data_IF_425081081088
#
_entry.id   IF_425081081088
#
_cell.length_a   1.000
_cell.length_b   1.000
_cell.length_c   1.000
_cell.angle_alpha   90.00
_cell.angle_beta   90.00
_cell.angle_gamma   90.00
#
_symmetry.space_group_name_H-M   'P 1'
#
loop_
_entity.id
_entity.type
_entity.pdbx_description
1 polymer ?
#
# COMPACT_ATOMS: atom_id res chain seq x y z
N UNK A 1 16.33 13.95 10.63
CA UNK A 1 14.69 13.43 10.94
C UNK A 1 14.63 13.72 9.12
N UNK A 2 13.83 13.47 8.44
CA UNK A 2 13.54 13.67 7.14
C UNK A 2 11.98 13.94 7.26
N UNK A 3 11.73 15.22 6.80
CA UNK A 3 9.86 15.11 6.53
C UNK A 3 9.43 15.09 5.46
N UNK A 4 8.20 13.77 5.47
CA UNK A 4 7.89 13.46 3.83
C UNK A 4 6.08 14.11 4.53
N UNK A 5 6.22 15.14 3.01
CA UNK A 5 4.94 15.49 2.89
C UNK A 5 3.97 14.68 1.68
N UNK A 6 2.43 14.14 1.80
CA UNK A 6 1.88 13.84 1.12
C UNK A 6 0.66 14.48 0.61
N UNK A 7 -0.02 14.33 -0.33
CA UNK A 7 -0.44 15.34 -1.08
C UNK A 7 -1.29 14.41 -2.30
N UNK A 8 -2.68 14.48 -2.49
CA UNK A 8 -3.07 14.05 -3.40
C UNK A 8 -3.31 15.20 -4.76
N UNK A 9 -2.91 16.29 -4.25
CA UNK A 9 -2.44 17.65 -5.30
C UNK A 9 -1.12 18.07 -4.95
N UNK A 10 -0.69 18.15 -5.97
CA UNK A 10 0.72 18.64 -6.12
C UNK A 10 0.76 20.03 -5.53
N UNK A 11 -0.15 20.96 -5.79
CA UNK A 11 -0.07 22.11 -5.45
C UNK A 11 0.37 22.36 -4.26
N UNK A 12 -0.30 21.50 -3.32
CA UNK A 12 -0.61 21.10 -1.48
C UNK A 12 0.83 20.95 -1.03
N UNK A 13 1.81 20.19 -2.07
CA UNK A 13 3.13 20.19 -1.49
C UNK A 13 4.13 21.12 -1.28
N UNK A 14 5.09 20.96 -0.57
CA UNK A 14 6.19 21.85 -0.48
C UNK A 14 7.34 21.80 -1.49
N UNK A 15 7.79 22.82 -1.64
CA UNK A 15 9.43 22.47 -1.98
C UNK A 15 9.98 21.37 -1.83
N UNK A 16 11.16 20.46 -2.74
CA UNK A 16 12.05 19.74 -2.52
C UNK A 16 13.07 20.43 -1.75
N UNK A 17 13.86 19.37 -0.86
CA UNK A 17 15.10 20.22 -0.08
C UNK A 17 15.70 18.92 0.88
N UNK A 18 16.97 18.93 0.92
CA UNK A 18 17.60 17.55 1.88
C UNK A 18 16.65 17.37 3.31
N UNK A 19 15.88 17.90 3.49
CA UNK A 19 14.82 17.82 4.92
C UNK A 19 13.46 17.63 4.86
N UNK A 20 13.10 17.74 3.37
CA UNK A 20 11.47 17.57 3.24
C UNK A 20 11.53 17.40 1.45
N UNK A 21 10.29 16.15 1.93
CA UNK A 21 10.64 15.45 1.07
C UNK A 21 9.16 14.91 0.49
N UNK A 22 8.93 16.10 -0.45
CA UNK A 22 7.30 15.91 -1.27
C UNK A 22 6.68 14.57 -2.04
N UNK A 23 5.42 14.40 -1.77
CA UNK A 23 5.37 13.42 -2.45
C UNK A 23 3.64 13.00 -2.97
N UNK A 24 3.44 13.12 -4.20
CA UNK A 24 2.08 12.90 -4.39
C UNK A 24 1.61 11.11 -3.95
N UNK A 25 0.13 11.65 -3.89
CA UNK A 25 0.21 10.16 -3.09
C UNK A 25 -0.90 9.30 -4.43
N UNK A 26 -1.51 9.75 -5.18
CA UNK A 26 -2.38 9.19 -6.09
C UNK A 26 -1.93 9.92 -7.68
N UNK A 27 -2.31 9.36 -8.71
CA UNK A 27 -2.03 9.74 -10.08
C UNK A 27 -3.47 10.42 -10.24
N UNK A 28 -4.31 11.26 -9.61
CA UNK A 28 -5.37 11.88 -9.55
C UNK A 28 -4.40 13.87 -10.33
N UNK A 29 -3.87 13.85 -10.16
CA UNK A 29 -3.13 15.41 -10.95
C UNK A 29 -1.85 14.79 -11.75
N UNK A 30 -1.43 16.00 -12.94
CA UNK A 30 0.06 15.41 -13.62
C UNK A 30 1.21 15.33 -12.63
N UNK A 31 1.34 14.56 -13.08
CA UNK A 31 2.75 14.03 -12.31
C UNK A 31 4.03 14.52 -12.98
N UNK A 32 4.66 15.37 -12.04
CA UNK A 32 6.25 16.05 -12.33
C UNK A 32 6.92 15.53 -11.21
N UNK A 33 7.85 14.87 -12.30
CA UNK A 33 8.67 13.93 -11.71
C UNK A 33 10.10 14.60 -11.39
N UNK A 34 10.07 16.69 -11.73
CA UNK A 34 11.13 17.10 -11.28
C UNK A 34 10.68 18.14 -10.20
N UNK A 35 9.76 18.25 -9.85
CA UNK A 35 9.27 18.83 -8.62
C UNK A 35 8.68 17.77 -7.29
N UNK A 36 8.27 16.48 -7.52
CA UNK A 36 7.87 15.83 -6.26
C UNK A 36 8.12 14.14 -6.85
N UNK A 37 8.00 13.63 -5.90
CA UNK A 37 8.06 12.08 -6.31
C UNK A 37 6.47 11.70 -5.94
N UNK A 38 6.19 10.25 -6.47
CA UNK A 38 4.85 9.27 -6.24
C UNK A 38 5.30 8.45 -5.60
N UNK A 39 3.61 8.18 -4.86
CA UNK A 39 3.48 6.91 -3.90
C UNK A 39 3.33 5.58 -4.98
N UNK A 40 1.72 6.13 -5.41
CA UNK A 40 1.10 4.88 -6.20
C UNK A 40 0.05 5.85 -7.49
N UNK A 41 0.73 5.07 -8.57
CA UNK A 41 -0.23 5.25 -9.51
C UNK A 41 -1.27 4.76 -9.77
N UNK A 42 -1.76 3.59 -9.16
CA UNK A 42 -2.65 2.43 -9.29
C UNK A 42 -3.97 2.77 -8.41
N UNK A 43 -3.16 2.50 -7.07
CA UNK A 43 -4.19 2.23 -5.97
C UNK A 43 -5.66 2.70 -6.01
N UNK A 44 -5.58 3.94 -6.12
CA UNK A 44 -7.46 4.01 -6.44
C UNK A 44 -8.16 3.06 -7.54
N UNK A 45 -7.48 3.42 -8.62
CA UNK A 45 -7.66 2.60 -10.04
C UNK A 45 -8.26 1.18 -9.57
N UNK A 46 -7.47 0.89 -9.09
CA UNK A 46 -7.45 -0.87 -8.47
C UNK A 46 -8.64 -0.86 -7.40
N UNK A 47 -8.92 -0.05 -6.03
CA UNK A 47 -9.93 0.06 -5.30
C UNK A 47 -11.01 0.30 -6.50
N UNK A 48 -11.34 1.35 -7.48
CA UNK A 48 -12.14 1.97 -8.24
C UNK A 48 -12.91 0.12 -8.91
N UNK A 49 -11.94 -0.36 -9.16
CA UNK A 49 -12.12 -1.61 -10.20
C UNK A 49 -12.63 -2.51 -8.79
N UNK A 50 -13.22 -2.84 -7.63
CA UNK A 50 -12.96 -3.75 -7.47
C UNK A 50 -14.73 -3.59 -7.50
N UNK A 51 -15.36 -2.75 -8.07
CA UNK A 51 -16.84 -2.73 -8.56
C UNK A 51 -17.74 -2.56 -7.13
N UNK A 52 -17.34 -2.60 -6.09
CA UNK A 52 -17.85 -2.78 -4.49
C UNK A 52 -17.73 -1.27 -4.07
N UNK A 53 -18.62 -0.59 -2.88
CA UNK A 53 -17.91 0.27 -2.03
C UNK A 53 -16.82 -0.35 -1.19
N UNK A 54 -15.89 0.58 -0.35
CA UNK A 54 -14.82 0.27 0.38
C UNK A 54 -14.78 1.13 1.88
N UNK A 55 -14.77 0.51 2.57
CA UNK A 55 -15.14 1.23 3.51
C UNK A 55 -13.65 2.52 3.83
N UNK A 56 -14.15 4.19 4.04
CA UNK A 56 -12.87 5.19 4.15
C UNK A 56 -11.98 4.36 4.87
N UNK A 57 -11.83 3.73 6.40
CA UNK A 57 -10.77 3.75 6.87
C UNK A 57 -9.52 2.52 6.09
N UNK A 58 -10.29 1.48 5.49
CA UNK A 58 -9.36 1.19 5.27
C UNK A 58 -9.10 1.41 3.40
N UNK A 59 -9.47 2.57 3.03
CA UNK A 59 -8.68 3.20 1.65
C UNK A 59 -7.72 4.28 2.75
N UNK A 60 -7.98 4.72 3.70
CA UNK A 60 -7.05 5.46 4.84
C UNK A 60 -5.89 4.71 4.70
N UNK A 61 -5.60 3.17 5.67
CA UNK A 61 -4.72 2.42 6.23
C UNK A 61 -4.12 2.02 4.69
N UNK A 62 -4.46 1.96 3.71
CA UNK A 62 -4.07 1.48 2.47
C UNK A 62 -2.96 2.66 1.71
N UNK A 63 -3.84 3.85 1.99
CA UNK A 63 -2.90 5.48 1.64
C UNK A 63 -1.71 5.53 2.73
N UNK A 64 -1.64 4.81 4.12
CA UNK A 64 -0.55 5.13 5.14
C UNK A 64 0.63 3.84 4.96
N UNK A 65 0.13 2.97 4.23
CA UNK A 65 0.89 1.73 3.97
C UNK A 65 1.61 2.14 2.66
N UNK A 66 0.99 3.09 1.37
CA UNK A 66 1.75 3.54 0.26
C UNK A 66 2.53 4.56 0.41
N UNK A 67 2.68 5.45 1.64
CA UNK A 67 3.12 6.42 2.43
C UNK A 67 4.31 5.68 2.87
N UNK A 68 4.06 4.86 4.00
CA UNK A 68 5.19 4.55 4.70
C UNK A 68 6.41 3.51 3.59
N UNK A 69 5.42 2.94 2.52
CA UNK A 69 6.27 2.18 1.44
C UNK A 69 7.12 3.12 0.74
N UNK A 70 6.91 4.28 0.28
CA UNK A 70 7.66 5.46 0.05
C UNK A 70 8.60 5.83 0.41
N UNK A 71 8.11 6.34 1.52
CA UNK A 71 9.31 7.39 2.61
C UNK A 71 10.45 5.83 2.89
N UNK A 72 10.22 4.25 3.06
CA UNK A 72 11.05 3.63 3.26
C UNK A 72 11.87 3.22 1.85
N UNK A 73 11.21 3.30 0.60
CA UNK A 73 12.48 3.46 -0.34
C UNK A 73 13.11 4.53 -0.65
N UNK A 74 12.30 5.58 -0.14
CA UNK A 74 13.07 7.15 -0.56
C UNK A 74 14.26 8.01 0.63
N UNK A 75 14.27 7.43 1.49
CA UNK A 75 15.13 7.84 2.57
C UNK A 75 16.40 6.28 2.81
N UNK A 76 17.80 6.73 2.29
CA UNK A 76 18.60 6.15 2.23
C UNK A 76 19.09 5.64 3.85
N UNK A 77 19.47 4.02 4.10
CA UNK A 77 19.98 3.94 5.13
C UNK A 77 21.18 4.18 5.56
N UNK A 78 21.94 4.73 5.26
CA UNK A 78 23.87 4.93 4.88
C UNK A 78 23.53 6.28 5.30
N UNK A 79 22.43 7.02 5.60
CA UNK A 79 22.43 8.39 5.55
C UNK A 79 21.88 8.51 7.06
N UNK A 80 21.87 6.99 8.17
CA UNK A 80 21.08 7.65 9.32
C UNK A 80 22.25 7.27 10.17
N UNK A 81 22.46 8.03 11.25
CA UNK A 81 23.49 8.21 12.38
C UNK A 81 24.50 7.18 12.51
N UNK A 82 23.80 6.16 12.97
CA UNK A 82 24.13 4.56 12.59
C UNK A 82 24.36 3.85 11.72
N UNK A 83 23.74 3.88 10.58
CA UNK A 83 23.63 3.87 9.50
C UNK A 83 22.65 2.33 9.08
N UNK A 84 21.90 2.67 10.16
CA UNK A 84 20.73 1.50 10.28
C UNK A 84 19.35 2.09 10.64
N UNK A 85 18.64 2.76 11.53
CA UNK A 85 18.09 3.05 11.91
C UNK A 85 17.54 4.89 12.08
N UNK A 86 16.87 5.14 10.33
CA UNK A 86 16.46 6.10 10.08
C UNK A 86 15.37 7.17 10.79
N UNK A 87 15.77 8.13 10.93
CA UNK A 87 14.13 9.18 11.71
C UNK A 87 13.63 9.75 10.77
N UNK A 88 12.01 9.44 10.16
CA UNK A 88 11.12 9.64 9.52
C UNK A 88 9.83 9.94 10.62
N UNK A 89 9.55 11.77 9.77
CA UNK A 89 8.06 12.07 9.72
C UNK A 89 7.11 12.29 8.56
N UNK A 90 5.87 11.42 8.82
CA UNK A 90 5.05 11.34 7.33
C UNK A 90 3.72 12.31 8.01
N UNK A 91 3.69 12.82 6.96
CA UNK A 91 2.64 14.01 7.08
C UNK A 91 1.60 13.46 5.46
N UNK A 92 0.25 12.71 6.15
CA UNK A 92 -0.66 12.02 5.46
C UNK A 92 -2.05 12.39 5.41
N UNK A 93 -2.66 13.30 4.77
CA UNK A 93 -4.00 13.47 4.40
C UNK A 93 -5.14 11.96 4.46
N UNK A 94 -5.71 12.33 5.67
CA UNK A 94 -6.54 10.63 5.73
C UNK A 94 -8.06 11.26 6.04
N UNK A 95 -9.07 10.44 6.19
CA UNK A 95 -10.52 10.49 6.28
C UNK A 95 -11.19 11.13 7.38
N UNK A 96 -10.27 10.37 8.45
CA UNK A 96 -10.78 10.70 9.65
C UNK A 96 -9.17 11.17 10.71
N UNK A 97 -8.86 12.00 11.06
CA UNK A 97 -7.29 12.06 11.37
C UNK A 97 -7.59 12.32 12.44
N UNK A 98 -8.70 12.57 13.69
CA UNK A 98 -8.71 12.15 14.62
C UNK A 98 -8.89 10.78 15.46
N UNK A 99 -9.26 9.76 14.39
CA UNK A 99 -8.77 8.42 14.90
C UNK A 99 -7.83 8.04 14.06
N UNK A 100 -7.09 8.53 13.34
CA UNK A 100 -5.75 8.10 13.05
C UNK A 100 -4.74 8.36 14.02
N UNK A 101 -4.97 9.93 14.58
CA UNK A 101 -4.05 10.47 15.94
C UNK A 101 -4.43 9.50 16.88
N UNK A 102 -5.06 9.31 17.15
CA UNK A 102 -5.53 7.83 18.61
C UNK A 102 -4.98 7.16 18.29
N UNK A 103 -4.63 6.38 17.15
CA UNK A 103 -3.92 5.06 16.69
C UNK A 103 -2.48 5.24 16.34
N UNK A 104 -1.53 6.80 16.40
CA UNK A 104 -0.76 7.30 16.42
C UNK A 104 0.70 6.72 16.99
N UNK A 105 0.74 6.07 18.00
CA UNK A 105 1.48 5.30 19.07
C UNK A 105 1.79 3.75 18.43
N UNK A 106 0.32 2.99 18.24
CA UNK A 106 0.66 2.14 18.07
C UNK A 106 1.05 1.53 16.57
N UNK A 107 0.60 2.35 15.50
CA UNK A 107 1.10 2.68 14.30
C UNK A 107 2.93 2.48 14.45
N UNK A 108 3.21 3.93 14.84
CA UNK A 108 4.84 3.98 15.26
C UNK A 108 5.09 2.88 15.44
N UNK A 109 5.14 2.26 16.97
CA UNK A 109 5.61 1.18 17.50
C UNK A 109 5.38 -0.32 16.78
N UNK A 110 4.57 -0.41 15.77
CA UNK A 110 4.55 -1.62 14.47
C UNK A 110 5.05 -1.41 13.72
N UNK A 111 5.28 -0.03 12.91
CA UNK A 111 6.83 0.01 12.22
C UNK A 111 7.71 0.23 12.29
N UNK A 112 8.45 0.93 13.98
CA UNK A 112 9.51 0.74 14.42
C UNK A 112 10.07 -0.65 14.58
N UNK A 113 9.13 -1.68 15.29
CA UNK A 113 9.77 -2.94 15.05
C UNK A 113 9.80 -3.67 14.00
N UNK A 114 9.01 -3.65 12.88
CA UNK A 114 8.88 -4.55 11.18
C UNK A 114 10.43 -3.80 10.56
N UNK A 115 10.86 -2.69 10.73
CA UNK A 115 11.75 -1.92 9.83
C UNK A 115 12.93 -1.58 10.35
N UNK A 116 13.18 -1.76 12.06
CA UNK A 116 14.32 -1.29 12.76
C UNK A 116 14.35 0.59 12.91
N UNK A 117 13.30 1.15 11.86
CA UNK A 117 13.75 2.64 11.77
C UNK A 117 12.27 3.43 13.09
N UNK A 118 12.35 4.45 12.99
CA UNK A 118 12.13 5.36 14.09
C UNK A 118 10.69 6.76 13.32
N UNK A 119 9.60 5.84 13.09
CA UNK A 119 8.40 6.58 12.36
C UNK A 119 7.62 7.30 13.12
N UNK A 120 7.24 8.62 13.00
CA UNK A 120 6.37 10.02 13.29
C UNK A 120 5.36 10.30 12.18
N UNK A 121 4.00 10.25 12.84
CA UNK A 121 3.17 10.71 12.13
C UNK A 121 2.10 11.53 12.44
N UNK A 122 1.74 12.64 11.64
CA UNK A 122 0.94 13.30 11.22
C UNK A 122 0.17 13.73 10.54
N UNK A 123 -1.55 13.46 11.06
CA UNK A 123 -2.65 13.80 10.02
C UNK A 123 -3.49 13.92 10.17
N UNK A 124 -3.96 14.65 8.28
CA UNK A 124 -4.28 15.65 8.28
C UNK A 124 -5.76 15.76 7.28
N UNK A 125 -6.80 16.51 7.86
CA UNK A 125 -8.18 16.06 7.16
C UNK A 125 -8.01 16.00 5.21
N UNK A 126 -7.96 14.97 4.84
CA UNK A 126 -7.59 14.62 3.22
C UNK A 126 -9.34 15.45 2.27
N UNK A 127 -8.73 16.53 1.63
CA UNK A 127 -9.46 17.28 0.41
C UNK A 127 -10.11 16.35 -0.55
N UNK A 128 -10.29 15.11 -0.67
CA UNK A 128 -9.89 13.81 -2.04
C UNK A 128 -11.17 13.42 -1.19
N UNK A 129 -12.43 13.22 -2.83
CA UNK A 129 -13.12 12.91 -2.48
C UNK A 129 -13.04 11.16 -2.65
N UNK A 130 -13.39 10.33 -1.64
CA UNK A 130 -13.92 8.60 -1.61
C UNK A 130 -13.55 8.42 -2.99
N UNK A 131 -13.07 6.93 -3.49
CA UNK A 131 -13.27 6.67 -4.99
C UNK A 131 -14.44 6.07 -4.95
N UNK A 132 -15.18 6.01 -6.12
CA UNK A 132 -16.70 5.58 -6.53
C UNK A 132 -16.05 4.34 -7.10
N UNK A 133 -16.67 3.49 -6.29
CA UNK A 133 -16.97 2.00 -7.49
C UNK A 133 -17.27 2.33 -8.95
N UNK A 134 -16.62 1.34 -9.93
CA UNK A 134 -16.61 1.51 -11.57
C UNK A 134 -18.10 1.23 -11.77
N UNK A 135 -18.75 1.26 -12.65
CA UNK A 135 -20.37 0.49 -13.19
C UNK A 135 -19.49 0.10 -14.33
N UNK A 136 -18.33 -0.40 -14.72
CA UNK A 136 -18.06 -0.88 -16.05
C UNK A 136 -18.42 -2.59 -16.03
N UNK A 137 -18.70 -3.04 -16.78
CA UNK A 137 -18.73 -4.31 -17.09
C UNK A 137 -17.74 -5.44 -16.10
N UNK A 138 -16.25 -5.02 -16.68
CA UNK A 138 -15.52 -5.41 -16.00
C UNK A 138 -15.21 -5.36 -14.35
N UNK A 139 -15.92 -4.20 -13.95
CA UNK A 139 -15.90 -3.99 -12.56
C UNK A 139 -16.47 -4.57 -11.62
N UNK A 140 -18.06 -4.78 -12.83
CA UNK A 140 -19.55 -5.54 -12.10
C UNK A 140 -18.94 -7.54 -12.09
N UNK A 141 -18.13 -7.13 -13.03
CA UNK A 141 -17.55 -9.11 -13.09
C UNK A 141 -16.31 -9.36 -12.05
N UNK A 142 -15.82 -8.46 -11.31
CA UNK A 142 -14.89 -8.54 -10.68
C UNK A 142 -15.54 -8.47 -8.70
N UNK A 143 -16.86 -7.62 -8.93
CA UNK A 143 -17.60 -7.66 -7.76
C UNK A 143 -18.39 -8.71 -7.55
N UNK A 144 -18.74 -9.75 -8.64
CA UNK A 144 -19.53 -10.84 -8.72
C UNK A 144 -18.12 -11.98 -8.22
N UNK A 145 -17.05 -11.88 -8.23
CA UNK A 145 -16.18 -12.97 -7.87
C UNK A 145 -16.10 -12.67 -6.34
N UNK A 146 -16.35 -11.58 -5.48
CA UNK A 146 -15.96 -11.44 -4.78
C UNK A 146 -17.05 -11.96 -3.61
N UNK A 147 -18.21 -12.41 -4.20
CA UNK A 147 -19.25 -12.67 -3.26
C UNK A 147 -19.37 -14.14 -2.60
N UNK A 148 -19.54 -13.92 -1.76
CA UNK A 148 -19.62 -14.89 -0.74
C UNK A 148 -18.25 -16.04 -0.07
N UNK A 149 -17.12 -15.03 -0.49
CA UNK A 149 -15.64 -14.66 -0.04
C UNK A 149 -15.87 -14.68 1.65
N UNK A 150 -15.28 -15.26 2.96
CA UNK A 150 -15.29 -15.52 4.30
C UNK A 150 -13.95 -15.19 4.53
N UNK A 151 -12.96 -15.58 3.71
CA UNK A 151 -11.74 -15.01 4.86
C UNK A 151 -10.81 -14.61 3.69
N UNK A 152 -9.56 -13.71 4.48
CA UNK A 152 -8.48 -12.92 3.62
C UNK A 152 -7.24 -13.97 3.62
N UNK A 153 -6.68 -14.49 2.55
CA UNK A 153 -5.11 -14.90 2.56
C UNK A 153 -4.26 -14.02 2.10
N UNK A 154 -3.41 -13.89 2.64
CA UNK A 154 -2.01 -12.81 2.11
C UNK A 154 -1.03 -13.93 1.40
N UNK A 155 -1.52 -13.72 0.33
CA UNK A 155 -1.03 -14.87 -0.84
C UNK A 155 0.66 -13.96 -1.68
N UNK A 156 1.69 -13.87 -0.75
CA UNK A 156 3.00 -13.77 -1.42
C UNK A 156 3.71 -14.16 -2.45
N UNK A 157 2.93 -15.32 -2.91
CA UNK A 157 3.76 -16.17 -4.34
C UNK A 157 4.95 -16.93 -3.32
N UNK A 158 5.59 -16.73 -2.31
CA UNK A 158 6.04 -18.04 -1.61
C UNK A 158 5.86 -19.18 -1.20
N UNK A 159 6.67 -19.93 -1.43
CA UNK A 159 6.14 -21.63 -0.79
C UNK A 159 4.94 -21.92 0.10
N UNK A 160 5.43 -21.04 1.37
CA UNK A 160 4.33 -21.59 2.76
C UNK A 160 2.79 -20.89 2.13
N UNK A 161 2.81 -19.78 1.71
CA UNK A 161 1.73 -18.94 0.77
C UNK A 161 0.54 -19.99 -0.09
N UNK A 162 1.69 -20.54 -0.86
CA UNK A 162 1.41 -21.54 -2.02
C UNK A 162 0.10 -22.55 -1.37
N UNK A 163 1.42 -23.33 -0.38
CA UNK A 163 0.53 -24.74 -0.05
C UNK A 163 -0.44 -24.30 1.45
N UNK A 164 -0.60 -23.12 1.65
CA UNK A 164 -1.66 -22.38 2.10
C UNK A 164 -3.30 -22.57 2.17
N UNK A 165 -2.46 -21.49 0.75
CA UNK A 165 -3.84 -21.66 -0.67
C UNK A 165 -4.47 -22.50 -0.93
N UNK A 166 -3.30 -23.79 -1.59
CA UNK A 166 -3.56 -25.34 -2.07
C UNK A 166 -4.66 -26.53 -0.65
N UNK A 167 -4.09 -25.61 0.12
CA UNK A 167 -4.68 -26.47 1.58
C UNK A 167 -5.83 -26.41 1.95
N UNK A 168 -6.24 -24.63 1.60
CA UNK A 168 -7.54 -24.61 1.69
C UNK A 168 -8.62 -24.94 0.65
N UNK A 169 -8.27 -24.40 -0.21
CA UNK A 169 -8.84 -24.95 -1.17
C UNK A 169 -9.68 -25.98 -1.71
N UNK A 170 -8.34 -26.94 -2.02
CA UNK A 170 -8.62 -28.63 -1.83
C UNK A 170 -8.51 -28.99 -0.71
N UNK A 171 -8.58 -28.82 1.02
CA UNK A 171 -9.07 -29.38 1.91
C UNK A 171 -10.84 -29.35 1.97
N UNK A 172 -10.96 -30.21 3.08
CA UNK A 172 -12.62 -30.43 3.99
C UNK A 172 -12.59 -28.81 4.30
N UNK A 173 -12.63 -27.41 4.07
CA UNK A 173 -12.44 -26.53 4.61
C UNK A 173 -14.02 -25.62 4.13
N UNK A 174 -14.05 -24.62 5.17
CA UNK A 174 -15.55 -24.30 4.53
C UNK A 174 -15.18 -22.73 4.51
N UNK A 175 -13.83 -22.14 4.13
CA UNK A 175 -13.13 -20.94 3.82
C UNK A 175 -13.61 -21.27 2.36
N UNK A 176 -13.74 -19.80 1.93
CA UNK A 176 -14.01 -19.36 0.33
C UNK A 176 -12.55 -18.07 0.42
N UNK A 177 -11.75 -18.35 -0.11
CA UNK A 177 -10.37 -16.82 0.35
C UNK A 177 -10.59 -16.21 -0.85
N UNK A 178 -10.58 -15.24 -0.48
CA UNK A 178 -9.95 -13.92 -1.24
C UNK A 178 -8.53 -13.65 -0.82
N UNK A 179 -7.46 -14.37 -2.16
CA UNK A 179 -6.19 -14.13 -2.02
C UNK A 179 -5.54 -12.59 -2.41
N UNK A 180 -5.30 -11.86 -1.42
CA UNK A 180 -4.62 -10.68 -1.41
C UNK A 180 -3.08 -10.73 -2.05
N UNK A 181 -2.41 -10.11 -2.60
CA UNK A 181 -1.41 -9.80 -3.65
C UNK A 181 -0.54 -8.80 -3.39
N UNK A 182 0.65 -8.79 -2.87
CA UNK A 182 1.61 -7.58 -2.91
C UNK A 182 2.79 -8.27 -4.21
N UNK A 183 2.57 -7.23 -5.29
CA UNK A 183 4.07 -7.67 -5.81
C UNK A 183 4.69 -6.08 -6.32
N UNK A 184 6.12 -6.57 -5.67
CA UNK A 184 7.13 -5.82 -6.26
C UNK A 184 7.93 -6.15 -7.24
N UNK A 185 9.00 -5.88 -8.14
CA UNK A 185 9.23 -6.02 -9.68
C UNK A 185 9.87 -7.20 -9.80
N UNK A 186 8.92 -8.42 -10.41
CA UNK A 186 9.31 -9.53 -10.21
C UNK A 186 8.99 -10.81 -10.01
N UNK A 187 7.93 -10.56 -8.83
CA UNK A 187 7.25 -11.11 -7.97
C UNK A 187 5.47 -11.63 -8.35
N UNK A 188 5.25 -10.40 -9.17
CA UNK A 188 3.99 -11.00 -9.68
C UNK A 188 3.47 -11.60 -10.97
N UNK A 189 5.04 -11.81 -11.69
CA UNK A 189 4.75 -13.41 -13.14
C UNK A 189 4.86 -14.20 -12.20
N UNK A 190 5.76 -14.48 -10.67
CA UNK A 190 5.88 -15.86 -10.59
C UNK A 190 3.95 -15.95 -9.55
N UNK A 191 3.73 -14.42 -9.03
CA UNK A 191 1.97 -14.83 -8.32
C UNK A 191 1.50 -15.20 -9.36
N UNK A 192 1.30 -14.63 -10.19
CA UNK A 192 0.11 -15.05 -11.50
C UNK A 192 0.19 -16.77 -12.01
N UNK A 193 1.58 -17.09 -12.28
CA UNK A 193 1.86 -18.39 -12.64
C UNK A 193 1.04 -19.36 -11.40
N UNK A 194 1.48 -19.27 -10.31
CA UNK A 194 1.14 -20.12 -9.51
C UNK A 194 -0.76 -19.86 -9.59
N UNK A 195 -1.13 -18.49 -9.17
CA UNK A 195 -2.46 -18.91 -9.30
C UNK A 195 -3.15 -19.25 -10.51
N UNK A 196 -2.53 -19.88 -11.56
CA UNK A 196 -3.13 -20.62 -12.85
C UNK A 196 -3.02 -22.20 -12.29
N UNK A 197 -2.14 -22.39 -11.10
CA UNK A 197 -2.82 -23.74 -10.78
C UNK A 197 -3.34 -23.87 -9.56
N UNK A 198 -3.55 -22.61 -9.12
CA UNK A 198 -5.01 -23.28 -8.17
C UNK A 198 -6.58 -23.46 -8.69
N UNK A 199 -6.98 -24.10 -8.33
CA UNK A 199 -8.15 -24.63 -8.36
C UNK A 199 -9.47 -23.64 -7.79
N UNK A 200 -10.35 -23.74 -8.31
CA UNK A 200 -11.50 -22.80 -8.28
C UNK A 200 -12.30 -23.21 -7.10
N UNK A 201 -12.90 -22.48 -5.96
CA UNK A 201 -12.87 -21.18 -6.40
C UNK A 201 -12.36 -20.03 -5.29
N UNK A 202 -11.49 -19.25 -5.77
CA UNK A 202 -10.82 -18.43 -4.94
C UNK A 202 -11.72 -16.88 -5.49
N UNK A 203 -11.47 -15.80 -5.00
CA UNK A 203 -11.50 -14.58 -5.41
C UNK A 203 -9.14 -13.97 -5.38
N UNK A 204 -9.22 -13.01 -6.16
CA UNK A 204 -7.83 -12.49 -6.13
C UNK A 204 -7.71 -11.13 -6.28
N UNK A 205 -6.72 -10.30 -5.26
CA UNK A 205 -6.80 -8.70 -5.51
C UNK A 205 -5.17 -9.07 -5.72
N UNK A 206 -4.70 -7.79 -6.57
CA UNK A 206 -3.21 -7.84 -6.47
C UNK A 206 -3.03 -6.47 -6.64
N UNK A 207 -2.07 -5.92 -5.99
CA UNK A 207 -1.76 -4.05 -6.11
C UNK A 207 -0.40 -4.15 -5.60
N UNK A 208 0.35 -3.45 -6.74
CA UNK A 208 1.82 -3.09 -6.47
C UNK A 208 1.85 -1.59 -6.00
N UNK A 209 2.21 -1.51 -4.75
CA UNK A 209 2.85 -0.04 -4.19
C UNK A 209 4.26 -0.25 -4.98
N UNK A 210 4.68 0.67 -6.54
CA UNK A 210 5.67 0.91 -7.27
C UNK A 210 6.11 2.22 -6.76
N UNK A 211 6.35 2.98 -5.71
CA UNK A 211 6.50 4.56 -5.52
C UNK A 211 7.97 5.03 -6.64
N UNK A 212 7.66 5.80 -7.04
CA UNK A 212 8.90 6.78 -7.85
C UNK A 212 9.28 7.82 -7.36
N UNK A 213 10.32 7.56 -7.45
CA UNK A 213 11.45 8.81 -6.69
C UNK A 213 11.29 10.38 -7.52
N UNK A 214 11.75 11.18 -7.19
CA UNK A 214 11.85 12.44 -7.89
C UNK A 214 13.29 12.48 -8.20
N UNK A 215 13.33 13.15 -9.97
CA UNK A 215 14.33 12.89 -10.78
C UNK A 215 16.06 13.35 -10.07
N UNK A 216 15.48 13.93 -9.36
CA UNK A 216 17.34 14.78 -8.88
C UNK A 216 17.64 13.74 -7.56
N UNK A 217 16.68 12.66 -7.17
CA UNK A 217 17.21 11.76 -6.55
C UNK A 217 17.04 10.14 -7.04
N UNK A 218 17.14 10.27 -8.41
CA UNK A 218 16.98 9.12 -9.18
C UNK A 218 18.46 7.84 -8.64
N UNK A 219 18.26 6.92 -8.99
CA UNK A 219 19.13 5.46 -8.43
C UNK A 219 19.27 5.42 -6.84
N UNK A 220 18.68 6.73 -6.04
CA UNK A 220 18.75 6.20 -4.66
C UNK A 220 17.78 6.45 -4.13
N UNK A 221 17.34 4.82 -3.47
CA UNK A 221 16.69 4.46 -3.53
C UNK A 221 17.04 3.01 -2.78
N UNK A 222 16.37 2.94 -0.96
CA UNK A 222 16.47 1.61 -0.45
C UNK A 222 15.33 0.51 -0.89
N UNK A 223 15.75 -0.91 -1.33
CA UNK A 223 15.41 -1.95 -1.93
C UNK A 223 14.81 -3.14 -0.57
N UNK A 224 15.65 -3.37 0.39
CA UNK A 224 15.26 -3.83 1.64
C UNK A 224 14.22 -3.96 2.00
N UNK A 225 12.85 -3.47 1.47
CA UNK A 225 11.51 -3.96 1.46
C UNK A 225 10.91 -4.50 2.84
N UNK A 226 11.66 -3.72 4.31
CA UNK A 226 11.49 -4.08 5.68
C UNK A 226 10.06 -3.89 5.85
N UNK A 227 9.23 -2.94 5.23
CA UNK A 227 7.81 -2.56 5.37
C UNK A 227 7.23 -3.28 4.73
N UNK A 228 7.71 -4.06 3.77
CA UNK A 228 6.49 -5.23 3.15
C UNK A 228 5.96 -6.57 4.08
N UNK A 229 5.99 -6.57 5.22
CA UNK A 229 4.34 -7.02 6.20
C UNK A 229 3.55 -6.17 6.31
N UNK A 230 3.65 -4.86 6.58
CA UNK A 230 2.72 -3.88 6.44
C UNK A 230 1.99 -3.59 5.81
N UNK A 231 1.99 -3.61 4.42
CA UNK A 231 1.35 -3.63 2.83
C UNK A 231 0.21 -4.37 2.62
N UNK A 232 0.89 -5.79 3.42
CA UNK A 232 0.08 -6.87 3.44
C UNK A 232 -0.88 -6.76 4.16
N UNK A 233 -0.68 -6.28 5.35
CA UNK A 233 -1.89 -6.45 6.61
C UNK A 233 -2.96 -5.30 5.94
N UNK A 234 -2.26 -4.13 5.63
CA UNK A 234 -3.03 -3.04 4.96
C UNK A 234 -4.10 -3.88 3.16
N UNK A 235 -3.97 -4.32 3.03
CA UNK A 235 -4.17 -5.11 1.89
C UNK A 235 -5.31 -6.03 2.73
N UNK A 236 -5.07 -6.76 3.42
CA UNK A 236 -5.61 -7.84 3.92
C UNK A 236 -6.80 -7.02 4.46
N UNK A 237 -6.70 -5.77 4.99
CA UNK A 237 -8.28 -5.03 5.78
C UNK A 237 -8.87 -4.26 4.71
N UNK A 238 -8.38 -4.22 3.37
CA UNK A 238 -8.48 -3.51 2.09
C UNK A 238 -10.05 -4.79 1.52
N UNK A 239 -9.07 -6.21 1.53
CA UNK A 239 -9.69 -6.99 1.52
C UNK A 239 -11.31 -7.38 1.92
N UNK A 240 -11.27 -7.21 3.42
CA UNK A 240 -11.97 -7.38 4.68
C UNK A 240 -13.44 -6.65 4.22
N UNK A 241 -13.28 -4.98 3.73
CA UNK A 241 -13.64 -4.15 3.53
C UNK A 241 -14.85 -4.42 2.38
#
# INVERSE_FOLDING_TARGET
MTEFYFNDNPNQLPEFSESCHPVQLFHTHEYNEKKHSLASRGLLQTVRDLGVAVEPKAIDLITIASAVTAADTFELRDKAENAWSRQMHLHIPVSDPCMWSSERAELSSILNFLTGDQWTFTFEQTAMRLPKPKISEQAKSKAKTLIGKNAVCLFSGGLDSAVGAIDILNGASDYKPLLVSHAYRGDGAKQEEIKTLLSSPFAALSYSMSPHIIKACEGRTDISMRGRSFNFLAMAVLGIS
#
